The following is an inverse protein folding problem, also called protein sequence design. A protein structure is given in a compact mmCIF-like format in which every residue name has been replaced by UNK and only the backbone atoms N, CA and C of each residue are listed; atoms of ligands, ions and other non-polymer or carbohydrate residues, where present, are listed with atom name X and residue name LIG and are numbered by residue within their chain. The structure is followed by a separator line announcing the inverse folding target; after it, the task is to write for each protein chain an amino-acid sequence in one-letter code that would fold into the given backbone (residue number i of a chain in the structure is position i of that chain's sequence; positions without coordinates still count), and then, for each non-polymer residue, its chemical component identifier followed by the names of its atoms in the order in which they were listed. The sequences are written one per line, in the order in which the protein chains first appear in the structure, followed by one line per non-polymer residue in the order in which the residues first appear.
data_IF_064366408672
#
_entry.id   IF_064366408672
#
_cell.length_a   1.000
_cell.length_b   1.000
_cell.length_c   1.000
_cell.angle_alpha   90.00
_cell.angle_beta   90.00
_cell.angle_gamma   90.00
#
_symmetry.space_group_name_H-M   'P 1'
#
loop_
_entity.id
_entity.type
_entity.pdbx_description
1 polymer ?
#
# COMPACT_ATOMS: atom_id res chain seq x y z
N UNK A 1 -24.48 56.53 35.85
CA UNK A 1 -24.54 56.07 37.44
C UNK A 1 -25.80 55.03 37.16
N UNK A 2 -25.28 54.10 37.97
CA UNK A 2 -26.47 53.24 38.30
C UNK A 2 -26.77 52.25 37.32
N UNK A 3 -27.24 50.88 37.86
CA UNK A 3 -27.04 49.59 38.47
C UNK A 3 -27.64 48.70 38.36
N UNK A 4 -27.13 47.54 38.30
CA UNK A 4 -27.37 46.16 38.44
C UNK A 4 -28.89 45.52 38.66
N UNK A 5 -29.08 44.53 37.62
CA UNK A 5 -29.92 43.81 38.18
C UNK A 5 -29.96 41.97 37.79
N UNK A 6 -29.17 41.44 38.57
CA UNK A 6 -28.89 39.89 38.50
C UNK A 6 -30.18 39.15 38.64
N UNK A 7 -30.78 38.07 37.86
CA UNK A 7 -31.08 36.49 38.50
C UNK A 7 -30.77 35.45 37.56
N UNK A 8 -30.00 34.78 38.64
CA UNK A 8 -29.65 33.40 38.16
C UNK A 8 -30.99 32.44 38.54
N UNK A 9 -30.74 31.39 37.72
CA UNK A 9 -31.14 30.16 37.53
C UNK A 9 -30.06 29.12 37.39
N UNK A 10 -30.13 28.16 38.28
CA UNK A 10 -28.96 26.89 38.84
C UNK A 10 -30.23 25.71 38.15
N UNK A 11 -28.71 24.92 37.50
CA UNK A 11 -29.51 23.61 37.92
C UNK A 11 -30.28 22.89 36.75
N UNK A 12 -29.03 22.44 35.84
CA UNK A 12 -29.83 20.64 35.52
C UNK A 12 -28.15 20.25 34.98
N UNK A 13 -28.02 19.54 36.04
CA UNK A 13 -26.35 18.73 35.38
C UNK A 13 -27.81 17.53 34.66
N UNK A 14 -26.91 17.28 33.58
CA UNK A 14 -27.35 15.73 32.42
C UNK A 14 -25.83 15.57 32.22
N UNK A 15 -25.81 14.46 33.29
CA UNK A 15 -24.96 13.28 33.24
C UNK A 15 -24.48 13.38 31.76
N UNK A 16 -23.06 13.76 31.38
CA UNK A 16 -22.69 13.16 29.78
C UNK A 16 -21.71 11.94 30.38
N UNK A 17 -22.53 10.91 30.14
CA UNK A 17 -21.84 9.88 30.03
C UNK A 17 -20.12 9.44 29.81
N UNK A 18 -19.31 9.63 30.40
CA UNK A 18 -17.44 9.48 30.09
C UNK A 18 -17.09 7.90 30.18
N UNK A 19 -18.04 8.02 28.98
CA UNK A 19 -17.57 5.92 27.86
C UNK A 19 -17.90 5.84 26.73
N UNK A 20 -17.14 7.61 25.84
CA UNK A 20 -16.67 7.03 24.73
C UNK A 20 -15.19 7.86 24.08
N UNK A 21 -14.63 7.84 25.44
CA UNK A 21 -13.24 8.19 25.43
C UNK A 21 -12.34 6.57 25.72
N UNK A 22 -11.89 5.83 24.46
CA UNK A 22 -11.66 4.55 24.57
C UNK A 22 -10.91 3.84 23.63
N UNK A 23 -11.59 3.95 21.98
CA UNK A 23 -10.78 2.83 21.18
C UNK A 23 -10.14 3.92 20.35
N UNK A 24 -8.70 3.98 20.46
CA UNK A 24 -7.50 4.08 20.00
C UNK A 24 -7.25 2.48 19.19
N UNK A 25 -8.44 2.07 19.00
CA UNK A 25 -7.49 0.79 17.93
C UNK A 25 -6.73 1.69 17.07
N UNK A 26 -5.34 0.99 16.98
CA UNK A 26 -4.38 1.21 15.88
C UNK A 26 -4.73 0.02 14.64
N UNK A 27 -6.55 0.54 13.89
CA UNK A 27 -6.34 -0.24 12.78
C UNK A 27 -5.77 -0.29 11.96
N UNK A 28 -5.12 -0.83 11.57
CA UNK A 28 -4.47 -1.63 10.42
C UNK A 28 -5.19 -1.75 9.69
N UNK A 29 -5.74 -0.37 8.77
CA UNK A 29 -6.90 -0.65 7.61
C UNK A 29 -6.56 -2.09 7.22
N UNK A 30 -7.37 -2.72 7.60
CA UNK A 30 -7.75 -4.52 6.68
C UNK A 30 -8.58 -4.27 5.58
N UNK A 31 -8.58 -3.57 4.42
CA UNK A 31 -8.74 -3.10 3.25
C UNK A 31 -8.19 -3.91 2.17
N UNK A 32 -8.74 -3.97 1.21
CA UNK A 32 -8.41 -5.36 -0.22
C UNK A 32 -7.44 -4.51 -0.36
N UNK A 33 -6.39 -3.09 -0.38
CA UNK A 33 -5.45 -3.12 -1.09
C UNK A 33 -4.11 -3.44 0.09
N UNK A 34 -4.60 -3.63 1.66
CA UNK A 34 -3.48 -4.21 2.33
C UNK A 34 -3.51 -5.66 2.38
N UNK A 35 -4.64 -6.12 2.03
CA UNK A 35 -4.19 -7.61 1.70
C UNK A 35 -3.66 -7.58 0.43
N UNK A 36 -4.63 -7.19 -0.78
CA UNK A 36 -3.28 -7.28 -1.77
C UNK A 36 -1.84 -6.97 -1.87
N UNK A 37 -1.19 -6.12 -0.97
CA UNK A 37 0.02 -5.82 -0.85
C UNK A 37 0.83 -6.60 -0.21
N UNK A 38 -0.15 -7.69 0.52
CA UNK A 38 0.42 -8.56 1.49
C UNK A 38 1.13 -9.95 0.59
N UNK A 39 -0.19 -10.31 -0.35
CA UNK A 39 -0.13 -11.27 -1.67
C UNK A 39 0.58 -11.15 -2.11
N UNK A 40 1.12 -9.71 -2.95
CA UNK A 40 2.40 -9.33 -3.89
C UNK A 40 3.13 -9.52 -3.47
N UNK A 41 3.60 -8.90 -2.06
CA UNK A 41 4.77 -9.23 -1.31
C UNK A 41 5.06 -10.62 -1.18
N UNK A 42 4.24 -11.37 -0.73
CA UNK A 42 4.36 -12.69 -0.92
C UNK A 42 4.95 -13.73 -1.73
N UNK A 43 4.81 -13.46 -3.58
CA UNK A 43 5.14 -13.61 -4.37
C UNK A 43 5.73 -12.96 -5.02
N UNK A 44 6.71 -12.18 -4.57
CA UNK A 44 7.35 -11.31 -4.46
C UNK A 44 8.74 -12.11 -5.18
N UNK A 45 9.41 -13.14 -4.78
CA UNK A 45 10.09 -14.01 -5.61
C UNK A 45 9.67 -14.80 -6.97
N UNK A 46 8.29 -14.54 -7.46
CA UNK A 46 7.91 -14.86 -8.81
C UNK A 46 8.19 -14.02 -9.63
N UNK A 47 7.32 -12.63 -9.76
CA UNK A 47 7.85 -11.86 -10.52
C UNK A 47 8.73 -10.11 -10.50
N UNK A 48 9.61 -10.65 -9.16
CA UNK A 48 11.12 -9.74 -9.30
C UNK A 48 12.25 -10.51 -9.81
N UNK A 49 12.36 -10.63 -11.18
CA UNK A 49 13.52 -11.25 -12.02
C UNK A 49 14.34 -10.36 -11.88
N UNK A 50 14.32 -9.68 -11.46
CA UNK A 50 16.00 -8.16 -10.98
C UNK A 50 17.13 -9.06 -10.73
N UNK A 51 17.69 -9.73 -11.58
CA UNK A 51 18.97 -10.01 -11.30
C UNK A 51 19.74 -8.71 -10.53
N UNK A 52 19.43 -8.92 -8.58
CA UNK A 52 20.15 -8.27 -7.79
C UNK A 52 21.50 -8.49 -8.59
N UNK A 53 22.68 -7.37 -8.22
CA UNK A 53 23.80 -7.82 -8.09
C UNK A 53 23.74 -7.91 -6.70
N UNK A 54 24.38 -9.11 -6.29
CA UNK A 54 24.88 -9.60 -5.24
C UNK A 54 25.80 -8.68 -4.32
N UNK A 55 25.50 -7.97 -3.65
CA UNK A 55 26.18 -7.32 -2.62
C UNK A 55 25.23 -6.25 -1.96
N UNK A 56 24.20 -6.03 -1.67
CA UNK A 56 23.80 -4.65 -0.95
C UNK A 56 24.02 -5.17 0.44
N UNK A 57 24.82 -4.43 1.24
CA UNK A 57 24.65 -4.82 2.72
C UNK A 57 23.36 -5.44 3.64
N UNK A 58 22.45 -4.20 2.82
CA UNK A 58 20.98 -4.73 3.22
C UNK A 58 20.83 -6.41 3.05
N UNK A 59 20.79 -6.31 1.94
CA UNK A 59 20.81 -8.44 0.88
C UNK A 59 21.68 -9.33 1.93
N UNK A 60 22.61 -8.53 2.37
CA UNK A 60 23.83 -9.78 3.43
C UNK A 60 23.20 -10.27 4.59
N UNK A 61 22.90 -8.53 5.29
CA UNK A 61 21.94 -8.43 6.75
C UNK A 61 20.71 -9.14 6.97
N UNK A 62 20.00 -9.61 5.52
CA UNK A 62 18.60 -10.02 5.38
C UNK A 62 19.02 -11.77 5.69
N UNK A 63 20.08 -12.38 4.49
CA UNK A 63 20.39 -13.60 4.30
C UNK A 63 20.90 -14.45 5.87
N UNK A 64 21.83 -12.89 6.88
CA UNK A 64 22.34 -13.64 7.75
C UNK A 64 21.03 -13.53 8.56
N UNK A 65 19.84 -12.75 8.86
CA UNK A 65 18.63 -12.97 9.87
C UNK A 65 17.90 -14.25 9.36
N UNK A 66 18.05 -14.52 7.73
CA UNK A 66 16.71 -15.75 8.02
C UNK A 66 17.62 -16.73 8.01
N UNK A 67 18.87 -16.77 7.80
CA UNK A 67 19.37 -17.97 8.43
C UNK A 67 19.55 -18.26 9.73
N UNK A 68 19.77 -17.24 10.96
CA UNK A 68 19.83 -17.20 12.35
C UNK A 68 18.64 -17.93 12.59
N UNK A 69 17.29 -17.69 12.09
CA UNK A 69 15.85 -17.76 12.67
C UNK A 69 15.34 -18.79 12.13
N UNK A 70 16.03 -19.35 10.53
CA UNK A 70 16.23 -21.19 10.52
C UNK A 70 16.69 -22.05 10.79
N UNK A 71 17.74 -21.53 11.24
CA UNK A 71 18.59 -22.53 12.02
C UNK A 71 17.84 -23.02 13.69
N UNK A 72 17.62 -22.04 14.06
CA UNK A 72 17.18 -22.33 15.48
C UNK A 72 15.89 -23.04 15.37
N UNK A 73 14.70 -22.64 13.90
CA UNK A 73 13.87 -23.19 14.24
C UNK A 73 14.06 -25.32 13.38
N UNK A 74 15.23 -24.95 13.46
CA UNK A 74 15.61 -26.58 12.28
C UNK A 74 15.76 -27.33 13.93
N UNK A 75 16.41 -26.62 14.96
CA UNK A 75 16.93 -27.55 16.13
C UNK A 75 15.52 -27.56 16.73
N UNK A 76 14.11 -27.31 16.22
CA UNK A 76 12.77 -27.16 17.43
C UNK A 76 12.67 -26.00 17.82
N UNK A 77 13.19 -24.95 17.98
CA UNK A 77 13.08 -23.95 18.86
C UNK A 77 11.44 -23.17 18.55
N UNK A 78 10.64 -22.96 19.44
CA UNK A 78 9.72 -22.17 19.19
C UNK A 78 10.00 -20.64 19.06
N UNK A 79 9.05 -20.26 18.72
CA UNK A 79 9.08 -18.84 18.11
C UNK A 79 9.35 -17.77 18.89
N UNK A 80 8.69 -17.97 20.16
CA UNK A 80 8.97 -16.77 21.44
C UNK A 80 10.59 -17.11 22.20
N UNK A 81 10.90 -18.33 22.05
CA UNK A 81 12.12 -18.48 22.62
C UNK A 81 13.39 -18.24 21.45
N UNK A 82 13.26 -18.49 20.07
CA UNK A 82 14.09 -17.87 19.19
C UNK A 82 14.09 -16.19 19.02
N UNK A 83 12.66 -15.55 19.67
CA UNK A 83 12.48 -14.17 19.62
C UNK A 83 13.77 -13.68 21.28
N UNK A 84 13.55 -14.60 22.18
CA UNK A 84 14.60 -14.08 23.34
C UNK A 84 15.89 -14.80 22.81
N UNK A 85 16.26 -15.44 22.24
CA UNK A 85 17.89 -15.70 21.62
C UNK A 85 18.35 -14.96 21.19
N UNK A 86 17.76 -14.42 20.06
CA UNK A 86 18.00 -13.41 19.46
C UNK A 86 17.98 -11.92 19.53
N UNK A 87 17.33 -11.87 20.54
CA UNK A 87 17.11 -10.51 20.89
C UNK A 87 16.31 -9.70 20.03
N UNK A 88 15.03 -10.27 19.46
CA UNK A 88 14.35 -9.66 18.14
C UNK A 88 13.09 -9.67 18.75
N UNK A 89 12.10 -8.90 18.36
CA UNK A 89 10.58 -8.45 18.42
C UNK A 89 9.93 -9.51 17.89
N UNK A 90 9.39 -10.16 18.41
CA UNK A 90 8.52 -11.84 17.76
C UNK A 90 7.74 -11.48 16.49
N UNK A 91 7.41 -10.15 16.20
CA UNK A 91 7.12 -10.05 15.21
C UNK A 91 7.87 -10.21 13.77
N UNK A 92 9.27 -9.86 13.70
CA UNK A 92 10.43 -9.86 13.31
C UNK A 92 10.29 -11.18 13.32
N UNK A 93 10.78 -12.15 13.83
CA UNK A 93 11.14 -13.63 14.06
C UNK A 93 9.73 -14.29 13.42
N UNK A 94 8.42 -13.90 13.86
CA UNK A 94 7.60 -14.33 12.77
C UNK A 94 7.30 -14.18 11.00
N UNK A 95 8.25 -12.98 10.92
CA UNK A 95 8.16 -12.69 9.43
C UNK A 95 9.16 -13.33 8.62
N UNK A 96 10.21 -13.64 9.51
CA UNK A 96 11.30 -14.71 9.20
C UNK A 96 11.11 -15.74 8.77
N UNK A 97 10.47 -16.44 9.77
CA UNK A 97 9.79 -17.71 9.82
C UNK A 97 8.67 -18.30 9.24
N UNK A 98 8.05 -17.46 8.65
CA UNK A 98 6.84 -17.24 6.90
C UNK A 98 7.54 -17.10 6.02
N UNK A 99 8.74 -16.58 5.81
CA UNK A 99 9.31 -16.62 4.76
C UNK A 99 10.07 -18.54 4.11
N UNK A 100 9.83 -18.92 2.74
CA UNK A 100 10.06 -20.09 2.48
C UNK A 100 11.87 -19.83 2.22
N UNK A 101 11.63 -18.70 1.44
CA UNK A 101 12.98 -18.54 0.45
C UNK A 101 13.74 -16.92 1.03
N UNK A 102 15.10 -17.04 1.25
CA UNK A 102 15.78 -15.45 1.77
C UNK A 102 15.17 -14.39 0.75
N UNK A 103 15.11 -14.45 -0.63
CA UNK A 103 14.30 -14.43 -1.72
C UNK A 103 13.09 -13.14 -1.42
N UNK A 104 12.32 -14.13 -0.71
CA UNK A 104 10.84 -13.77 -0.34
C UNK A 104 11.00 -12.25 0.49
N UNK A 105 12.24 -12.35 1.35
CA UNK A 105 12.42 -10.97 2.20
C UNK A 105 13.08 -10.04 1.73
N UNK A 106 14.18 -10.40 0.27
CA UNK A 106 14.41 -9.50 -0.13
C UNK A 106 13.35 -8.25 -0.70
N UNK A 107 13.37 -7.23 -0.44
CA UNK A 107 12.55 -5.90 -1.27
C UNK A 107 13.47 -4.89 -2.07
N UNK A 108 12.59 -4.94 -3.13
CA UNK A 108 12.79 -4.57 -4.72
C UNK A 108 14.06 -2.78 -3.81
N UNK A 109 14.40 -2.38 -4.43
CA UNK A 109 15.04 -0.96 -4.49
C UNK A 109 13.47 -0.02 -4.74
N UNK A 110 13.51 1.02 -4.14
CA UNK A 110 12.94 2.02 -4.01
C UNK A 110 13.07 2.95 -4.60
N UNK A 111 13.60 3.55 -6.04
CA UNK A 111 14.31 4.64 -6.43
C UNK A 111 12.89 5.56 -6.43
N UNK A 112 13.70 7.24 -6.79
CA UNK A 112 13.27 7.98 -6.52
C UNK A 112 13.07 8.45 -8.11
N UNK A 113 11.92 9.52 -8.17
CA UNK A 113 12.28 10.22 -9.30
C UNK A 113 13.67 10.95 -9.36
N UNK A 114 14.09 11.23 -10.26
CA UNK A 114 15.45 11.47 -10.79
C UNK A 114 15.77 12.07 -12.73
N UNK A 115 16.44 13.14 -12.53
CA UNK A 115 16.53 13.89 -13.94
C UNK A 115 16.51 13.25 -14.88
N UNK A 116 17.29 12.01 -14.62
CA UNK A 116 17.24 11.23 -16.02
C UNK A 116 15.83 11.21 -16.67
N UNK A 117 15.05 10.78 -15.53
CA UNK A 117 13.58 10.03 -16.18
C UNK A 117 12.95 10.89 -16.77
N UNK A 118 13.07 12.42 -17.33
CA UNK A 118 12.37 13.00 -17.97
C UNK A 118 12.57 12.57 -19.48
N UNK A 119 13.97 11.91 -19.72
CA UNK A 119 14.69 11.87 -21.10
C UNK A 119 14.79 9.85 -20.49
N UNK A 120 13.75 9.17 -20.30
CA UNK A 120 14.11 7.77 -19.85
C UNK A 120 13.60 7.82 -21.54
N UNK A 121 12.46 7.93 -22.44
CA UNK A 121 12.61 7.47 -23.79
C UNK A 121 13.51 7.27 -24.59
N UNK A 122 14.28 8.19 -24.77
CA UNK A 122 15.12 8.58 -25.81
C UNK A 122 16.11 7.65 -25.64
N UNK A 123 16.86 7.53 -24.03
CA UNK A 123 17.92 6.66 -23.52
C UNK A 123 17.06 4.99 -23.74
N UNK A 124 16.39 5.06 -23.78
CA UNK A 124 15.72 3.41 -23.61
C UNK A 124 16.14 3.14 -25.11
N UNK A 125 15.47 3.81 -26.10
CA UNK A 125 15.86 4.28 -28.05
C UNK A 125 17.46 3.89 -28.34
N UNK A 126 18.19 4.48 -27.90
CA UNK A 126 19.53 4.38 -27.93
C UNK A 126 20.47 3.36 -27.46
N UNK A 127 20.00 3.02 -26.35
CA UNK A 127 20.81 1.67 -25.69
C UNK A 127 19.77 0.51 -26.48
N UNK A 128 19.10 0.44 -26.99
CA UNK A 128 18.34 -0.62 -28.20
C UNK A 128 19.06 -0.55 -29.77
N UNK A 129 19.40 1.05 -29.88
CA UNK A 129 20.57 0.94 -30.94
C UNK A 129 21.83 0.52 -30.71
N UNK A 130 22.24 0.13 -30.16
CA UNK A 130 23.81 -0.28 -29.00
C UNK A 130 24.28 1.23 -29.09
N UNK A 131 23.83 2.95 -29.34
CA UNK A 131 24.38 3.53 -29.00
C UNK A 131 25.48 3.91 -27.89
N UNK A 132 26.86 4.27 -27.84
CA UNK A 132 27.24 4.33 -26.66
C UNK A 132 27.06 5.86 -25.57
N UNK A 133 27.30 5.21 -24.13
CA UNK A 133 26.83 6.42 -22.93
C UNK A 133 26.86 7.22 -23.30
N UNK A 134 28.36 7.85 -23.39
CA UNK A 134 28.97 9.30 -24.27
C UNK A 134 28.07 10.16 -25.02
N UNK A 135 27.37 9.26 -25.95
CA UNK A 135 26.52 10.02 -27.14
C UNK A 135 25.47 10.16 -26.36
N UNK A 136 24.60 8.99 -25.82
CA UNK A 136 23.56 9.41 -25.09
C UNK A 136 23.67 10.43 -24.10
N UNK A 137 24.41 10.39 -23.42
CA UNK A 137 24.92 11.96 -22.56
C UNK A 137 24.98 13.38 -22.89
N UNK A 138 25.10 13.69 -24.67
CA UNK A 138 25.56 14.50 -24.92
C UNK A 138 24.12 14.92 -25.72
N UNK A 139 23.56 14.08 -26.37
CA UNK A 139 21.84 14.25 -26.61
C UNK A 139 20.87 14.75 -25.29
N UNK A 140 20.97 14.20 -24.23
CA UNK A 140 20.24 14.55 -23.26
C UNK A 140 20.38 16.27 -22.67
N UNK A 141 21.54 15.82 -23.07
CA UNK A 141 22.18 17.60 -22.32
C UNK A 141 21.83 18.46 -23.53
N UNK A 142 21.60 18.55 -24.87
CA UNK A 142 21.20 18.96 -25.97
C UNK A 142 19.39 19.68 -25.29
N UNK A 143 19.13 18.56 -25.05
CA UNK A 143 17.21 18.51 -24.55
C UNK A 143 17.42 18.87 -23.13
N UNK A 144 18.12 19.85 -22.47
CA UNK A 144 18.16 20.28 -21.18
C UNK A 144 18.46 19.82 -20.13
N UNK A 145 19.00 18.18 -19.97
CA UNK A 145 19.67 17.28 -18.90
C UNK A 145 20.40 18.20 -18.18
N UNK A 146 20.51 18.78 -17.07
CA UNK A 146 21.18 19.41 -16.06
C UNK A 146 22.73 18.28 -15.40
N UNK A 147 21.96 16.55 -14.79
CA UNK A 147 22.62 16.24 -14.28
C UNK A 147 24.02 15.50 -14.59
N UNK A 148 24.22 14.65 -13.83
CA UNK A 148 26.03 14.35 -14.30
C UNK A 148 26.09 13.16 -15.05
N UNK A 149 27.10 12.75 -15.57
CA UNK A 149 27.55 11.84 -16.24
C UNK A 149 27.24 10.70 -15.67
N UNK A 150 27.66 10.69 -14.30
CA UNK A 150 27.59 9.08 -13.08
C UNK A 150 26.21 8.99 -12.63
N UNK A 151 25.12 9.79 -13.05
CA UNK A 151 23.85 9.48 -12.43
C UNK A 151 23.28 8.69 -13.83
N UNK A 152 23.83 9.28 -15.06
CA UNK A 152 23.20 8.66 -16.25
C UNK A 152 23.83 7.30 -16.76
N UNK A 153 25.19 7.10 -15.74
CA UNK A 153 25.66 5.18 -15.90
C UNK A 153 24.71 4.89 -14.94
N UNK A 154 24.46 5.27 -13.81
CA UNK A 154 24.23 4.44 -12.66
C UNK A 154 22.50 4.08 -12.92
N UNK A 155 21.95 5.40 -13.48
CA UNK A 155 20.32 4.92 -14.12
C UNK A 155 20.45 3.77 -15.13
N UNK A 156 21.42 3.27 -16.05
CA UNK A 156 21.31 2.77 -17.06
C UNK A 156 21.83 1.32 -16.64
N UNK A 157 22.73 1.29 -15.48
CA UNK A 157 22.59 0.13 -14.69
C UNK A 157 22.36 -0.59 -14.33
N UNK A 158 21.08 0.45 -13.47
CA UNK A 158 20.22 0.14 -12.54
C UNK A 158 18.91 -0.47 -13.28
N UNK A 159 18.93 -0.68 -14.62
CA UNK A 159 18.14 -0.80 -15.49
C UNK A 159 16.87 0.57 -15.99
N UNK A 160 17.41 1.11 -15.51
CA UNK A 160 15.82 1.87 -15.06
C UNK A 160 15.87 2.99 -16.87
N UNK A 161 16.36 2.60 -17.61
CA UNK A 161 16.12 3.36 -19.36
C UNK A 161 15.14 2.18 -19.82
N UNK A 162 14.93 0.61 -19.08
CA UNK A 162 13.89 -0.50 -19.91
C UNK A 162 13.01 -0.06 -19.03
N UNK A 163 11.58 0.18 -18.82
CA UNK A 163 10.48 -0.16 -18.53
C UNK A 163 9.86 -1.67 -18.00
N UNK A 164 10.16 -2.34 -19.15
CA UNK A 164 9.75 -3.58 -19.22
C UNK A 164 10.81 -4.68 -18.02
N UNK A 165 11.99 -3.99 -18.00
CA UNK A 165 12.74 -4.65 -16.60
C UNK A 165 12.88 -4.04 -15.81
N UNK A 166 12.11 -2.92 -15.58
CA UNK A 166 12.23 -2.24 -14.22
C UNK A 166 11.06 -3.50 -13.26
N UNK A 167 11.08 -4.18 -12.80
CA UNK A 167 10.25 -4.47 -11.82
C UNK A 167 9.53 -3.77 -10.77
N UNK A 168 8.61 -3.51 -10.76
CA UNK A 168 7.51 -2.26 -9.92
C UNK A 168 8.01 -2.65 -8.56
N UNK A 169 7.98 -1.74 -7.94
CA UNK A 169 7.93 -2.26 -6.22
C UNK A 169 6.24 -2.16 -6.24
N UNK A 170 6.12 -2.82 -5.24
CA UNK A 170 4.82 -3.97 -5.03
C UNK A 170 3.86 -2.93 -4.77
N UNK A 171 3.92 -1.57 -4.19
CA UNK A 171 2.88 -0.82 -3.79
C UNK A 171 2.77 -0.32 -5.44
N UNK A 172 2.99 -0.16 -6.25
CA UNK A 172 2.75 0.27 -7.50
C UNK A 172 2.09 -0.87 -8.73
N UNK A 173 2.68 -1.91 -8.17
CA UNK A 173 1.97 -3.47 -8.70
C UNK A 173 0.67 -3.38 -8.57
N UNK A 174 0.49 -3.22 -6.37
CA UNK A 174 -1.09 -3.46 -6.15
C UNK A 174 -1.98 -1.76 -7.25
N UNK A 175 -1.47 -1.17 -6.89
CA UNK A 175 -1.71 -0.23 -7.85
C UNK A 175 -2.68 -0.37 -8.99
N UNK A 176 -1.55 -0.80 -9.81
CA UNK A 176 -1.77 -1.78 -11.41
C UNK A 176 -3.00 -2.78 -11.23
N UNK A 177 -2.71 -3.35 -10.30
CA UNK A 177 -3.79 -4.42 -10.25
C UNK A 177 -5.46 -3.90 -9.84
N UNK A 178 -5.08 -2.91 -8.99
CA UNK A 178 -6.61 -2.40 -8.34
C UNK A 178 -6.98 -0.89 -9.28
N UNK A 179 -6.25 -1.00 -10.22
CA UNK A 179 -6.53 -0.21 -11.54
C UNK A 179 -7.73 -0.91 -12.36
N UNK A 180 -8.26 0.19 -13.20
CA UNK A 180 -9.12 -0.83 -14.30
C UNK A 180 -7.79 -0.55 -15.52
N UNK A 181 -8.26 -1.94 -16.11
CA UNK A 181 -7.12 -1.88 -16.79
C UNK A 181 -6.98 -1.16 -18.75
N UNK A 182 -8.26 -0.37 -18.56
CA UNK A 182 -8.70 0.84 -19.05
C UNK A 182 -7.83 2.04 -19.25
N UNK A 183 -7.55 2.45 -17.74
CA UNK A 183 -7.08 3.40 -17.33
C UNK A 183 -5.69 3.22 -17.27
N UNK A 184 -4.67 2.22 -17.63
CA UNK A 184 -3.71 2.08 -17.79
C UNK A 184 -2.93 2.40 -19.57
N UNK A 185 -1.90 2.83 -19.26
CA UNK A 185 -1.32 2.99 -20.52
C UNK A 185 -0.91 1.64 -21.31
N UNK A 186 -0.99 1.46 -22.59
CA UNK A 186 -0.59 0.25 -23.27
C UNK A 186 0.13 -0.57 -22.51
N UNK A 187 1.48 0.09 -22.51
CA UNK A 187 3.08 -0.69 -22.39
C UNK A 187 2.88 -1.07 -20.54
N UNK A 188 1.73 -0.26 -19.92
CA UNK A 188 2.08 -0.68 -18.30
C UNK A 188 1.11 -2.29 -18.57
N UNK A 189 -0.12 -2.08 -19.23
CA UNK A 189 -0.52 -3.13 -19.23
C UNK A 189 -0.16 -4.37 -19.42
N UNK A 190 0.45 -4.63 -20.89
CA UNK A 190 1.29 -5.12 -21.36
C UNK A 190 2.09 -6.34 -20.13
N UNK A 191 2.94 -5.10 -19.45
CA UNK A 191 3.71 -5.44 -18.18
C UNK A 191 3.08 -6.12 -16.94
N UNK A 192 2.01 -5.24 -16.86
CA UNK A 192 1.02 -6.10 -15.48
C UNK A 192 0.68 -7.63 -16.29
N UNK A 193 -0.17 -7.79 -17.76
CA UNK A 193 -0.16 -9.41 -17.51
C UNK A 193 1.02 -10.27 -17.68
N UNK A 194 2.27 -9.97 -18.01
CA UNK A 194 3.22 -10.84 -17.98
C UNK A 194 3.94 -10.96 -16.51
N UNK A 195 3.81 -10.32 -15.50
CA UNK A 195 3.85 -9.71 -14.11
C UNK A 195 2.57 -10.77 -13.65
N UNK A 196 1.47 -10.72 -13.72
CA UNK A 196 0.34 -11.60 -13.33
C UNK A 196 0.28 -13.10 -13.57
N UNK A 197 1.04 -13.41 -14.90
CA UNK A 197 1.18 -14.78 -15.67
C UNK A 197 2.99 -15.18 -15.05
N UNK A 198 3.34 -14.71 -14.33
CA UNK A 198 4.49 -15.35 -13.21
C UNK A 198 4.17 -16.19 -12.36
N UNK A 199 3.22 -16.15 -11.64
CA UNK A 199 2.42 -17.39 -10.89
C UNK A 199 1.30 -17.51 -10.63
N UNK A 200 0.60 -18.87 -10.56
CA UNK A 200 -0.53 -18.99 -10.82
C UNK A 200 -1.59 -18.44 -9.16
N UNK A 201 -0.58 -18.05 -8.12
CA UNK A 201 -1.18 -17.00 -7.01
C UNK A 201 -1.02 -15.45 -7.46
N UNK A 202 -0.66 -15.01 -9.00
CA UNK A 202 -0.72 -13.55 -8.52
C UNK A 202 -1.96 -13.48 -9.94
N UNK A 203 -2.35 -14.60 -10.85
CA UNK A 203 -3.42 -15.00 -11.44
C UNK A 203 -4.61 -15.16 -10.49
N UNK A 204 -4.70 -15.79 -9.12
CA UNK A 204 -5.70 -15.54 -8.94
C UNK A 204 -6.09 -14.48 -7.87
N UNK A 205 -4.92 -13.86 -7.47
CA UNK A 205 -5.32 -12.39 -6.56
C UNK A 205 -6.09 -11.56 -7.84
N UNK A 206 -5.12 -11.29 -9.07
CA UNK A 206 -5.70 -10.35 -10.16
C UNK A 206 -7.25 -10.61 -10.22
N UNK A 207 -7.67 -12.05 -10.54
CA UNK A 207 -8.78 -12.48 -10.70
C UNK A 207 -10.00 -11.72 -9.70
N UNK A 208 -9.65 -12.64 -8.30
CA UNK A 208 -10.42 -11.91 -6.74
C UNK A 208 -10.52 -10.36 -6.97
N UNK A 209 -9.53 -9.36 -7.48
CA UNK A 209 -9.97 -8.22 -7.45
C UNK A 209 -10.60 -7.91 -8.21
N UNK A 210 -10.26 -8.44 -9.46
CA UNK A 210 -11.57 -7.48 -10.68
C UNK A 210 -12.50 -8.62 -10.38
N UNK A 211 -13.42 -9.83 -9.72
CA UNK A 211 -14.35 -9.77 -9.19
C UNK A 211 -15.05 -8.87 -8.40
N UNK A 212 -13.98 -8.67 -6.76
CA UNK A 212 -14.80 -7.75 -6.28
C UNK A 212 -15.24 -6.66 -6.96
N UNK A 213 -13.89 -6.03 -7.29
CA UNK A 213 -14.59 -4.46 -8.20
C UNK A 213 -16.12 -4.55 -9.50
N UNK A 214 -16.09 -5.87 -9.65
CA UNK A 214 -17.37 -5.99 -10.47
C UNK A 214 -18.67 -5.41 -9.45
N UNK A 215 -18.71 -6.48 -8.44
CA UNK A 215 -19.68 -6.61 -7.16
C UNK A 215 -19.75 -5.21 -6.65
N UNK A 216 -19.16 -4.34 -6.74
CA UNK A 216 -18.49 -3.03 -6.16
C UNK A 216 -19.04 -2.27 -7.08
N UNK A 217 -18.85 -2.13 -8.38
CA UNK A 217 -19.66 -0.85 -9.46
C UNK A 217 -20.70 -1.73 -9.91
N UNK A 218 -21.08 -2.82 -10.03
CA UNK A 218 -22.66 -3.39 -10.05
C UNK A 218 -23.42 -3.27 -9.41
N UNK A 219 -22.89 -2.88 -7.74
CA UNK A 219 -23.87 -3.08 -6.59
C UNK A 219 -24.11 -4.50 -6.56
N UNK A 220 -23.64 -5.67 -6.54
CA UNK A 220 -23.97 -7.05 -6.46
C UNK A 220 -24.13 -7.34 -4.99
N UNK A 221 -24.48 -7.11 -4.23
CA UNK A 221 -23.70 -7.43 -2.69
C UNK A 221 -24.59 -8.98 -2.15
N UNK A 222 -25.22 -9.34 -3.24
CA UNK A 222 -25.72 -10.50 -3.43
C UNK A 222 -24.72 -11.93 -3.45
N UNK A 223 -23.44 -11.54 -4.74
CA UNK A 223 -22.64 -12.37 -5.02
C UNK A 223 -21.41 -12.64 -3.89
N UNK A 224 -21.52 -11.55 -3.00
CA UNK A 224 -20.32 -11.17 -2.27
C UNK A 224 -19.63 -12.42 -1.41
N UNK A 225 -21.26 -13.71 -1.14
CA UNK A 225 -20.84 -14.58 0.02
C UNK A 225 -20.39 -15.68 -0.76
N UNK A 226 -20.38 -16.30 -1.95
CA UNK A 226 -19.84 -16.83 -3.50
C UNK A 226 -18.15 -15.93 -3.76
N UNK A 227 -17.67 -15.29 -3.56
CA UNK A 227 -16.44 -14.17 -3.56
C UNK A 227 -15.94 -14.54 -2.28
N UNK A 228 -16.52 -14.39 -1.16
CA UNK A 228 -15.69 -14.97 -0.06
C UNK A 228 -15.18 -16.31 -0.24
N UNK A 229 -16.12 -17.01 -0.52
CA UNK A 229 -15.79 -18.56 -0.60
C UNK A 229 -14.63 -18.86 -1.25
N UNK A 230 -15.16 -18.28 -2.62
CA UNK A 230 -14.00 -18.75 -3.48
C UNK A 230 -12.21 -17.69 -3.42
N UNK A 231 -12.47 -16.99 -2.35
CA UNK A 231 -11.11 -16.63 -2.09
C UNK A 231 -10.14 -17.27 -0.70
N UNK A 232 -11.15 -17.55 -0.18
CA UNK A 232 -11.10 -18.64 0.96
C UNK A 232 -10.38 -19.81 0.72
N UNK A 233 -11.19 -20.01 -0.96
CA UNK A 233 -10.54 -21.66 -0.87
C UNK A 233 -9.19 -20.92 -2.32
N UNK A 234 -8.61 -19.79 -2.51
CA UNK A 234 -7.42 -19.49 -3.21
C UNK A 234 -6.07 -19.60 -2.61
N UNK A 235 -6.40 -19.18 -0.71
CA UNK A 235 -5.44 -19.44 0.25
C UNK A 235 -4.54 -18.37 -0.14
N UNK A 236 -5.27 -16.95 -0.53
CA UNK A 236 -4.08 -15.65 -0.65
C UNK A 236 -3.71 -15.28 0.04
N UNK A 237 -2.53 -15.15 0.38
CA UNK A 237 -1.29 -14.35 1.72
C UNK A 237 -2.13 -13.38 1.86
N UNK A 238 -2.39 -13.40 3.36
CA UNK A 238 -3.21 -11.87 4.01
C UNK A 238 -4.46 -10.96 3.66
N UNK A 239 -5.21 -12.53 2.99
CA UNK A 239 -6.48 -12.08 3.22
C UNK A 239 -7.74 -12.46 3.94
N UNK A 240 -7.14 -13.55 5.10
CA UNK A 240 -7.84 -13.98 6.16
C UNK A 240 -8.76 -13.06 7.48
N UNK A 241 -7.58 -11.45 7.46
CA UNK A 241 -8.27 -10.94 8.24
C UNK A 241 -9.22 -9.78 7.84
N UNK A 242 -9.26 -9.60 5.97
CA UNK A 242 -10.06 -8.84 5.25
C UNK A 242 -11.16 -9.52 5.41
N UNK A 243 -11.31 -10.46 4.95
CA UNK A 243 -12.99 -12.04 4.66
C UNK A 243 -13.42 -11.64 6.07
N UNK A 244 -12.93 -11.74 7.36
CA UNK A 244 -13.29 -11.60 8.58
C UNK A 244 -13.64 -10.86 9.30
N UNK A 245 -12.83 -9.41 8.69
CA UNK A 245 -13.71 -8.14 8.28
C UNK A 245 -15.73 -8.18 7.66
N UNK A 246 -15.06 -8.51 6.57
CA UNK A 246 -16.31 -8.75 5.70
C UNK A 246 -17.90 -9.11 6.54
N UNK A 247 -17.16 -10.57 6.79
CA UNK A 247 -18.48 -11.32 7.51
C UNK A 247 -18.73 -10.95 8.92
N UNK A 248 -17.92 -10.33 9.72
CA UNK A 248 -18.34 -9.66 11.00
C UNK A 248 -19.41 -8.51 10.74
N UNK A 249 -19.01 -7.59 9.57
CA UNK A 249 -20.16 -6.74 9.41
C UNK A 249 -21.21 -7.13 8.12
N UNK A 250 -21.56 -7.62 7.87
CA UNK A 250 -22.24 -8.59 6.72
C UNK A 250 -23.48 -7.61 6.77
N UNK A 251 -24.41 -7.52 6.89
CA UNK A 251 -25.51 -6.95 6.93
C UNK A 251 -25.21 -5.22 6.33
N UNK A 252 -24.24 -4.75 7.21
CA UNK A 252 -23.52 -3.61 5.96
C UNK A 252 -22.97 -3.29 5.21
N UNK A 253 -22.08 -4.67 5.17
CA UNK A 253 -21.36 -4.60 3.73
C UNK A 253 -22.15 -5.01 2.69
N UNK A 254 -23.34 -6.43 2.88
CA UNK A 254 -24.19 -6.18 1.90
C UNK A 254 -25.24 -4.72 1.50
N UNK A 255 -25.58 -4.33 2.65
CA UNK A 255 -25.86 -3.39 2.12
C UNK A 255 -24.86 -2.04 1.37
N UNK A 256 -23.69 -1.70 1.40
CA UNK A 256 -23.12 -1.09 1.01
C UNK A 256 -22.15 -1.49 -0.56
N UNK A 257 -22.74 -2.73 -0.45
CA UNK A 257 -22.25 -3.14 -1.52
C UNK A 257 -23.62 -3.33 -2.70
N UNK A 258 -25.17 -2.82 -2.46
CA UNK A 258 -25.96 -3.05 -3.24
C UNK A 258 -27.12 -1.58 -3.15
N UNK A 259 -26.78 -0.88 -2.13
CA UNK A 259 -27.51 0.66 -2.33
C UNK A 259 -27.33 1.51 -3.01
N UNK A 260 -27.90 2.37 -3.48
CA UNK A 260 -27.58 3.12 -4.30
C UNK A 260 -26.73 4.22 -3.35
N UNK A 261 -27.24 4.82 -1.49
CA UNK A 261 -26.46 5.38 -0.77
C UNK A 261 -25.68 4.64 -0.08
N UNK A 262 -24.73 5.55 0.35
CA UNK A 262 -23.29 5.61 1.47
C UNK A 262 -23.33 6.98 2.38
N UNK A 263 -22.77 6.50 3.39
CA UNK A 263 -22.72 7.41 4.25
C UNK A 263 -21.18 7.89 4.12
N UNK A 264 -20.42 7.60 2.69
CA UNK A 264 -19.24 7.68 2.58
C UNK A 264 -18.66 9.33 2.12
N UNK A 265 -19.87 9.95 1.42
CA UNK A 265 -20.22 11.74 1.43
C UNK A 265 -19.84 12.17 2.52
N UNK A 266 -20.62 12.09 3.91
CA UNK A 266 -20.89 12.16 5.00
C UNK A 266 -19.81 12.27 5.94
N UNK A 267 -19.14 11.54 5.78
CA UNK A 267 -18.08 11.04 6.53
C UNK A 267 -16.94 11.71 6.03
N UNK A 268 -16.78 11.88 4.98
CA UNK A 268 -16.04 12.79 4.55
C UNK A 268 -15.95 14.40 5.12
N UNK A 269 -16.85 14.69 4.49
CA UNK A 269 -17.61 16.17 5.27
C UNK A 269 -17.19 15.77 7.04
N UNK A 270 -17.59 14.97 7.50
CA UNK A 270 -17.37 14.99 8.58
C UNK A 270 -15.85 14.90 9.49
N UNK A 271 -15.34 13.84 8.67
CA UNK A 271 -13.62 13.86 8.94
C UNK A 271 -13.01 15.23 8.04
N UNK A 272 -13.51 16.22 7.64
CA UNK A 272 -12.53 17.30 7.40
C UNK A 272 -13.06 18.48 8.22
N UNK A 273 -14.38 18.50 8.85
CA UNK A 273 -14.81 19.07 9.94
C UNK A 273 -13.82 18.77 11.12
N UNK A 274 -13.98 17.43 11.44
CA UNK A 274 -12.95 16.93 12.59
C UNK A 274 -11.47 17.20 12.36
N UNK A 275 -10.97 17.55 11.31
CA UNK A 275 -9.75 17.97 10.97
C UNK A 275 -9.51 19.78 10.99
N UNK A 276 -10.59 20.33 10.78
CA UNK A 276 -10.13 21.85 10.76
C UNK A 276 -10.61 22.18 12.08
N UNK A 277 -11.43 21.52 12.99
CA UNK A 277 -11.09 21.39 14.96
C UNK A 277 -10.39 21.00 15.28
N UNK A 278 -9.18 20.23 14.84
CA UNK A 278 -8.12 18.89 15.16
C UNK A 278 -6.72 21.06 15.26
N UNK A 279 -7.02 21.32 13.78
CA UNK A 279 -6.32 22.15 13.53
C UNK A 279 -6.17 23.37 14.22
N UNK A 280 -7.65 24.06 15.01
CA UNK A 280 -7.40 24.85 16.20
C UNK A 280 -7.49 24.52 17.68
N UNK A 281 -6.76 23.54 17.55
CA UNK A 281 -6.28 22.46 19.09
C UNK A 281 -7.79 22.52 20.06
N UNK A 282 -8.60 22.10 19.18
CA UNK A 282 -10.17 21.93 19.94
C UNK A 282 -11.14 23.35 20.25
N UNK A 283 -10.47 24.16 20.14
CA UNK A 283 -10.82 25.51 21.22
C UNK A 283 -11.34 26.34 20.17
N UNK A 284 -12.01 26.07 18.62
CA UNK A 284 -12.35 26.83 17.67
C UNK A 284 -14.74 27.04 18.45
N UNK A 285 -14.62 28.48 18.55
CA UNK A 285 -15.80 28.67 18.83
C UNK A 285 -16.75 28.30 17.37
N UNK A 286 -18.66 27.61 17.47
CA UNK A 286 -18.97 27.63 16.22
C UNK A 286 -19.04 28.58 15.44
N UNK A 287 -18.67 29.53 15.42
CA UNK A 287 -18.91 30.67 14.57
C UNK A 287 -16.94 30.79 13.73
N UNK A 288 -16.21 30.88 14.46
CA UNK A 288 -14.68 30.31 14.27
C UNK A 288 -14.68 29.23 13.20
N UNK A 289 -15.19 27.93 13.77
CA UNK A 289 -15.21 26.68 12.79
C UNK A 289 -16.06 26.88 11.88
N UNK A 290 -17.13 27.36 11.56
CA UNK A 290 -18.30 27.96 10.35
C UNK A 290 -17.57 28.36 9.41
N UNK A 291 -16.56 30.04 9.79
CA UNK A 291 -16.07 30.69 9.21
C UNK A 291 -14.75 29.63 8.55
N UNK A 292 -14.22 29.40 9.24
CA UNK A 292 -13.00 28.25 8.57
C UNK A 292 -13.26 27.35 7.67
N UNK A 293 -15.03 26.25 7.67
CA UNK A 293 -14.95 25.35 6.61
C UNK A 293 -15.60 26.12 5.13
N UNK A 294 -16.05 27.27 5.56
CA UNK A 294 -17.27 28.06 4.70
C UNK A 294 -15.74 28.62 3.27
N UNK A 295 -14.27 29.49 4.19
CA UNK A 295 -13.34 29.55 3.66
C UNK A 295 -12.44 28.35 2.79
N UNK A 296 -12.06 27.49 3.21
CA UNK A 296 -11.61 26.01 3.24
C UNK A 296 -11.97 25.29 1.72
N UNK A 297 -12.94 25.75 0.98
CA UNK A 297 -13.45 25.57 -0.22
C UNK A 297 -12.88 25.32 -1.50
#
# INVERSE_FOLDING_TARGET
MLSNGHAGFGGRAGETDPEQSGHRAQARPNNLAAAVEKSVVAYAASWNTTSRAAGSALAERTRERFAAVHELLSQGVGLLECARRLGWALNTVKRYARAERVEDLLRPPRYGPCLVDAHRDLVRQRLAENIPVTRILAEIRELGYTGSANLLVRYINQGRADPERLTPSPRRLVSWIMSRPEDLLDHTRRHLDDLIASCPGMTTLATRVREFAAILTGRRGQDLAAWIAATRGGALPGFDSYLNGLEKDWAATTAGLTLPYSNGPTEGINNKIKMLKRQTYGKASFSLLRKRILLDQ
#
